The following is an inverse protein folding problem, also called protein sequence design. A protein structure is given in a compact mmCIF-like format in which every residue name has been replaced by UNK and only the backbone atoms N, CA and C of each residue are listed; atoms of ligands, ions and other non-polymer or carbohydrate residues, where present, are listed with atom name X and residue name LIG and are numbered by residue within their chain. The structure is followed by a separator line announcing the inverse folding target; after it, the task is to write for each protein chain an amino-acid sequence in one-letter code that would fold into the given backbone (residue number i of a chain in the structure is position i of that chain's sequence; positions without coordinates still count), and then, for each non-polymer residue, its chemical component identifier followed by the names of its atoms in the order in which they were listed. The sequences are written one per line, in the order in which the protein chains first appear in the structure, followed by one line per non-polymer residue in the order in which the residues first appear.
data_IF_662523120430
#
_entry.id   IF_662523120430
#
_cell.length_a   1.000
_cell.length_b   1.000
_cell.length_c   1.000
_cell.angle_alpha   90.00
_cell.angle_beta   90.00
_cell.angle_gamma   90.00
#
_symmetry.space_group_name_H-M   'P 1'
#
loop_
_entity.id
_entity.type
_entity.pdbx_description
1 polymer ?
#
# COMPACT_ATOMS: atom_id res chain seq x y z
N UNK A 1 8.58 -5.15 7.84
CA UNK A 1 6.76 -4.94 7.98
C UNK A 1 6.10 -5.15 5.91
N UNK A 2 5.51 -6.15 5.58
CA UNK A 2 5.31 -6.66 4.18
C UNK A 2 4.12 -5.61 4.36
N UNK A 3 3.97 -4.03 3.66
CA UNK A 3 2.83 -3.91 3.06
C UNK A 3 1.56 -4.29 2.06
N UNK A 4 1.31 -5.49 2.06
CA UNK A 4 0.93 -6.18 1.89
C UNK A 4 -0.82 -6.86 2.70
N UNK A 5 -1.86 -6.65 1.94
CA UNK A 5 -3.26 -6.75 2.33
C UNK A 5 -3.97 -7.86 1.72
N UNK A 6 -5.15 -8.00 2.56
CA UNK A 6 -5.65 -9.20 2.15
C UNK A 6 -7.20 -7.96 1.38
N UNK A 7 -7.86 -7.06 1.96
CA UNK A 7 -8.50 -6.48 1.42
C UNK A 7 -8.22 -5.12 0.75
N UNK A 8 -8.96 -4.80 0.18
CA UNK A 8 -8.79 -3.15 -0.90
C UNK A 8 -8.93 -2.44 0.56
N UNK A 9 -9.54 -2.11 1.44
CA UNK A 9 -9.95 -1.35 2.41
C UNK A 9 -9.02 -1.35 3.24
N UNK A 10 -8.36 -2.16 3.83
CA UNK A 10 -7.00 -2.15 4.58
C UNK A 10 -5.74 -1.94 4.03
N UNK A 11 -5.86 -1.82 2.64
CA UNK A 11 -4.90 -1.26 1.89
C UNK A 11 -4.92 0.36 1.66
N UNK A 12 -6.13 0.56 1.27
CA UNK A 12 -6.23 1.91 1.61
C UNK A 12 -6.17 2.72 2.23
N UNK A 13 -6.89 2.44 3.77
CA UNK A 13 -6.73 3.18 5.38
C UNK A 13 -5.06 2.57 4.98
N UNK A 14 -4.32 2.18 5.19
CA UNK A 14 -2.70 2.24 4.94
C UNK A 14 -2.02 2.97 4.03
N UNK A 15 -2.50 3.05 2.92
CA UNK A 15 -2.39 4.60 2.05
C UNK A 15 -2.20 5.71 2.45
N UNK A 16 -3.40 5.84 3.49
CA UNK A 16 -3.73 7.16 4.11
C UNK A 16 -2.62 7.19 5.33
N UNK A 17 -2.57 6.49 6.37
CA UNK A 17 -1.85 6.45 7.06
C UNK A 17 -0.23 6.71 6.34
N UNK A 18 -0.03 5.92 5.56
CA UNK A 18 1.44 6.54 5.13
C UNK A 18 1.20 8.03 4.22
N UNK A 19 0.10 8.64 3.74
CA UNK A 19 0.14 9.69 3.05
C UNK A 19 0.50 9.07 1.54
N UNK A 20 0.59 8.23 1.09
CA UNK A 20 0.21 8.12 -0.34
C UNK A 20 -0.81 8.15 -0.72
N UNK A 21 -0.67 7.87 -2.29
CA UNK A 21 -1.97 7.78 -2.58
C UNK A 21 -2.81 6.81 -3.39
N UNK A 22 -3.72 5.93 -3.53
CA UNK A 22 -4.41 4.62 -3.90
C UNK A 22 -3.38 3.63 -3.51
N UNK A 23 -4.30 2.40 -4.35
CA UNK A 23 -3.82 1.30 -4.03
C UNK A 23 -3.13 0.17 -5.17
N UNK A 24 -2.54 -0.59 -5.15
CA UNK A 24 -2.12 -1.46 -5.94
C UNK A 24 -2.25 -3.08 -5.84
N UNK A 25 -2.74 -3.82 -6.71
CA UNK A 25 -3.68 -5.05 -6.54
C UNK A 25 -2.03 -6.12 -6.83
N UNK A 26 -1.38 -6.65 -6.01
CA UNK A 26 -0.18 -7.83 -6.50
C UNK A 26 -0.82 -9.15 -6.35
N UNK A 27 -1.27 -9.74 -7.47
CA UNK A 27 -1.78 -11.47 -7.82
C UNK A 27 -2.98 -11.42 -6.96
N UNK A 28 -2.80 -12.01 -6.13
CA UNK A 28 -4.13 -11.73 -4.45
C UNK A 28 -4.05 -11.08 -3.38
N UNK A 29 -3.28 -9.93 -3.39
CA UNK A 29 -3.30 -8.80 -2.37
C UNK A 29 -3.18 -7.46 -2.54
N UNK A 30 -3.26 -6.95 -1.63
CA UNK A 30 -3.90 -5.34 -1.71
C UNK A 30 -2.07 -4.38 -1.37
N UNK A 31 -1.87 -3.77 -2.07
CA UNK A 31 -0.71 -3.29 -1.50
C UNK A 31 -1.16 -1.43 -1.31
N UNK A 32 -0.50 -0.52 -0.36
CA UNK A 32 -0.49 0.48 -0.16
C UNK A 32 -0.27 1.30 -1.13
N UNK A 33 -0.50 2.30 -1.94
CA UNK A 33 0.47 3.29 -2.79
C UNK A 33 0.11 2.88 -3.77
N UNK A 34 0.80 3.74 -5.14
CA UNK A 34 0.20 3.16 -6.60
C UNK A 34 0.87 2.05 -6.92
N UNK A 35 2.18 1.90 -6.32
CA UNK A 35 3.30 0.99 -6.92
C UNK A 35 4.43 0.37 -5.83
N UNK A 36 4.91 -0.87 -5.37
CA UNK A 36 5.69 -0.93 -4.60
C UNK A 36 6.63 0.06 -4.61
N UNK A 37 7.71 0.85 -5.73
CA UNK A 37 8.52 1.75 -5.20
C UNK A 37 7.85 3.21 -4.67
N UNK A 38 6.74 3.14 -4.91
CA UNK A 38 6.29 4.74 -3.76
C UNK A 38 6.03 4.11 -2.66
N UNK A 39 5.70 2.93 -2.30
CA UNK A 39 4.91 2.17 -0.70
C UNK A 39 7.02 2.03 -0.35
N UNK A 40 7.94 1.70 -1.29
CA UNK A 40 9.44 1.89 -0.27
C UNK A 40 9.99 2.87 0.08
N UNK A 41 9.50 3.87 -0.72
CA UNK A 41 9.53 5.59 -0.43
C UNK A 41 8.89 5.59 1.11
N UNK A 42 7.65 5.76 1.30
CA UNK A 42 7.07 5.94 2.14
C UNK A 42 6.67 5.20 3.32
N UNK A 43 7.43 4.26 3.42
CA UNK A 43 7.92 2.99 4.50
C UNK A 43 8.74 3.36 5.29
N UNK A 44 9.85 4.11 4.32
CA UNK A 44 11.23 4.45 4.97
C UNK A 44 10.96 5.53 5.28
N UNK A 45 10.31 6.36 5.17
CA UNK A 45 10.12 7.85 6.21
C UNK A 45 9.75 7.20 7.82
#
# INVERSE_FOLDING_TARGET
MSGIFLSEEEAEYRSLELGCEGIHKNKDKWMPCKNEKELHIYMRK
#
